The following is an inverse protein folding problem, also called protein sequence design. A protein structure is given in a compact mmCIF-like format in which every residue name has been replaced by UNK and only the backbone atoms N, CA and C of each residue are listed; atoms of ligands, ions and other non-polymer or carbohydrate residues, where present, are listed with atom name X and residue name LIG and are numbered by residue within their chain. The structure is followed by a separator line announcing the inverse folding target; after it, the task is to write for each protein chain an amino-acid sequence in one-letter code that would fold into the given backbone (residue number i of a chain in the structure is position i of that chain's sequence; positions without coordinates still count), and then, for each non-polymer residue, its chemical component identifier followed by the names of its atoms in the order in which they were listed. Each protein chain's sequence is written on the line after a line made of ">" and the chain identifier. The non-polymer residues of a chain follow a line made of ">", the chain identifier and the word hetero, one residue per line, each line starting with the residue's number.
data_IF_189781699854
#
_entry.id   IF_189781699854
#
_cell.length_a   1.000
_cell.length_b   1.000
_cell.length_c   1.000
_cell.angle_alpha   90.00
_cell.angle_beta   90.00
_cell.angle_gamma   90.00
#
_symmetry.space_group_name_H-M   'P 1'
#
loop_
_entity.id
_entity.type
_entity.pdbx_description
1 polymer ?
#
# COMPACT_ATOMS: atom_id res chain seq x y z
N UNK A 1 -9.07 -29.35 -45.28
CA UNK A 1 -7.75 -29.27 -44.23
C UNK A 1 -7.51 -27.90 -44.72
N UNK A 2 -7.72 -26.79 -43.89
CA UNK A 2 -7.25 -25.07 -43.95
C UNK A 2 -5.36 -25.19 -43.47
N UNK A 3 -4.79 -25.16 -44.23
CA UNK A 3 -3.48 -25.14 -44.36
C UNK A 3 -3.29 -23.74 -43.58
N UNK A 4 -2.92 -23.63 -42.10
CA UNK A 4 -2.67 -21.98 -41.42
C UNK A 4 -1.54 -22.54 -41.39
N UNK A 5 -0.91 -21.23 -42.37
CA UNK A 5 0.28 -20.84 -42.69
C UNK A 5 0.98 -20.24 -41.06
N UNK A 6 1.96 -20.88 -40.29
CA UNK A 6 1.96 -20.50 -39.15
C UNK A 6 2.72 -19.00 -39.08
N UNK A 7 2.35 -18.09 -38.30
CA UNK A 7 2.46 -17.04 -38.22
C UNK A 7 4.07 -17.15 -37.73
N UNK A 8 5.00 -16.14 -38.90
CA UNK A 8 6.22 -15.72 -37.74
C UNK A 8 6.14 -15.09 -36.60
N UNK A 9 7.26 -16.19 -35.66
CA UNK A 9 6.82 -15.70 -34.03
C UNK A 9 8.12 -14.85 -34.15
N UNK A 10 7.75 -13.72 -33.65
CA UNK A 10 8.90 -12.46 -33.18
C UNK A 10 9.21 -12.65 -31.93
N UNK A 11 10.10 -12.75 -31.44
CA UNK A 11 10.74 -12.46 -30.79
C UNK A 11 10.81 -11.02 -29.87
N UNK A 12 10.17 -11.17 -28.61
CA UNK A 12 10.52 -9.50 -27.73
C UNK A 12 11.07 -9.77 -26.72
N UNK A 13 12.32 -9.05 -26.62
CA UNK A 13 12.97 -8.56 -25.20
C UNK A 13 13.51 -7.35 -24.76
N UNK A 14 13.10 -6.91 -23.76
CA UNK A 14 14.03 -5.81 -23.86
C UNK A 14 15.29 -5.83 -23.47
N UNK A 15 15.64 -3.99 -23.92
CA UNK A 15 17.06 -3.81 -24.57
C UNK A 15 17.67 -3.87 -23.21
N UNK A 16 17.47 -3.58 -21.68
CA UNK A 16 18.01 -3.32 -20.25
C UNK A 16 17.42 -4.32 -19.54
N UNK A 17 17.62 -4.50 -18.33
CA UNK A 17 17.30 -5.14 -17.17
C UNK A 17 16.22 -4.50 -16.67
N UNK A 18 15.47 -4.53 -15.39
CA UNK A 18 14.35 -3.70 -15.01
C UNK A 18 13.54 -2.67 -15.90
N UNK A 19 13.77 -2.67 -17.23
CA UNK A 19 13.14 -2.12 -18.46
C UNK A 19 11.55 -2.68 -18.86
N UNK A 20 11.11 -4.05 -18.63
CA UNK A 20 9.85 -4.76 -18.07
C UNK A 20 9.97 -5.84 -17.19
N UNK A 21 9.17 -6.02 -16.74
CA UNK A 21 8.86 -7.12 -15.59
C UNK A 21 7.53 -7.68 -16.07
N UNK A 22 7.48 -8.51 -16.03
CA UNK A 22 6.38 -9.97 -15.99
C UNK A 22 5.83 -9.90 -14.58
N UNK A 23 4.60 -9.88 -14.43
CA UNK A 23 3.83 -10.48 -12.88
C UNK A 23 2.85 -11.55 -13.14
N UNK A 24 2.74 -12.28 -12.80
CA UNK A 24 1.61 -13.12 -12.61
C UNK A 24 1.54 -14.22 -11.16
N UNK A 25 0.83 -14.62 -11.04
CA UNK A 25 0.22 -15.64 -9.78
C UNK A 25 -0.53 -16.87 -10.51
N UNK A 26 -0.09 -18.16 -9.42
CA UNK A 26 -0.51 -19.30 -9.74
C UNK A 26 -1.20 -19.88 -8.35
N UNK A 27 -2.07 -20.68 -8.61
CA UNK A 27 -2.42 -21.62 -7.40
C UNK A 27 -0.90 -22.70 -7.22
N UNK A 28 -1.04 -23.07 -5.78
CA UNK A 28 0.50 -23.65 -5.39
C UNK A 28 -0.13 -25.16 -5.62
N UNK A 29 0.69 -25.82 -5.70
CA UNK A 29 0.37 -27.25 -5.56
C UNK A 29 0.79 -28.32 -4.68
N UNK A 30 1.67 -27.32 -3.63
CA UNK A 30 1.73 -27.53 -2.20
C UNK A 30 0.70 -27.94 -1.53
N UNK A 31 0.13 -29.13 -0.61
CA UNK A 31 -0.47 -29.04 -0.09
C UNK A 31 -0.50 -29.44 1.22
N UNK A 32 -1.20 -29.16 2.08
CA UNK A 32 -1.22 -29.43 3.79
C UNK A 32 -0.05 -28.81 4.37
N UNK A 33 0.07 -27.64 3.79
CA UNK A 33 0.69 -26.39 4.34
C UNK A 33 -0.39 -25.79 5.66
N UNK A 34 0.39 -25.75 6.94
CA UNK A 34 -0.48 -25.31 7.87
C UNK A 34 -1.18 -23.41 7.27
N UNK A 35 -2.03 -23.39 8.14
CA UNK A 35 -3.05 -22.26 8.03
C UNK A 35 -2.18 -21.03 8.05
N UNK A 36 -1.97 -19.77 7.94
CA UNK A 36 -1.92 -18.83 8.65
C UNK A 36 -2.80 -18.48 9.88
N UNK A 37 -1.97 -17.94 10.83
CA UNK A 37 -2.37 -17.45 12.36
C UNK A 37 -3.68 -16.30 12.27
N UNK A 38 -3.69 -15.63 11.19
CA UNK A 38 -4.44 -14.64 10.83
C UNK A 38 -5.60 -15.06 10.20
N UNK A 39 -5.76 -16.48 9.98
CA UNK A 39 -7.27 -16.86 9.41
C UNK A 39 -8.42 -16.97 9.96
N UNK A 40 -9.36 -16.41 10.22
CA UNK A 40 -10.52 -16.28 10.71
C UNK A 40 -11.36 -17.05 10.65
N UNK A 41 -12.17 -17.44 12.09
CA UNK A 41 -12.88 -18.59 12.30
C UNK A 41 -14.22 -18.43 11.46
N UNK A 42 -14.66 -19.46 10.37
CA UNK A 42 -15.94 -18.93 9.83
C UNK A 42 -15.53 -18.85 8.12
N UNK A 43 -14.39 -18.18 7.73
CA UNK A 43 -13.95 -17.83 6.66
C UNK A 43 -13.56 -18.76 5.80
N UNK A 44 -13.41 -19.89 5.95
CA UNK A 44 -12.53 -20.94 5.11
C UNK A 44 -11.04 -20.92 5.08
N UNK A 45 -10.64 -21.84 4.71
CA UNK A 45 -8.98 -21.97 4.28
C UNK A 45 -8.93 -20.92 3.27
N UNK A 46 -7.81 -20.10 3.32
CA UNK A 46 -7.01 -19.54 2.13
C UNK A 46 -6.31 -20.14 0.94
N UNK A 47 -6.23 -19.61 -0.05
CA UNK A 47 -5.48 -20.49 -1.01
C UNK A 47 -4.13 -20.44 -0.88
N UNK A 48 -2.87 -20.87 -0.81
CA UNK A 48 -1.82 -21.19 -1.32
C UNK A 48 -1.68 -20.73 -2.84
N UNK A 49 -1.15 -19.31 -2.96
CA UNK A 49 -0.60 -18.85 -4.42
C UNK A 49 1.11 -18.84 -4.14
N UNK A 50 1.62 -19.10 -5.80
CA UNK A 50 2.55 -18.96 -5.69
C UNK A 50 2.39 -17.82 -7.07
N UNK A 51 3.46 -16.46 -6.54
CA UNK A 51 3.46 -14.80 -7.18
C UNK A 51 4.86 -15.08 -7.84
N UNK A 52 5.11 -14.46 -8.86
CA UNK A 52 5.99 -14.31 -9.67
C UNK A 52 6.36 -13.17 -10.55
N UNK A 53 7.80 -12.68 -10.46
CA UNK A 53 7.98 -11.83 -11.52
C UNK A 53 9.41 -11.99 -11.79
N UNK A 54 9.66 -11.93 -13.39
CA UNK A 54 9.97 -12.15 -14.47
C UNK A 54 11.16 -10.94 -14.77
N UNK A 55 12.21 -10.96 -14.98
CA UNK A 55 12.62 -9.55 -15.57
C UNK A 55 12.71 -10.13 -17.13
N UNK A 56 12.17 -9.88 -18.36
CA UNK A 56 12.05 -9.56 -19.14
C UNK A 56 13.23 -10.13 -20.39
N UNK A 57 14.55 -8.80 -19.92
CA UNK A 57 16.11 -9.32 -20.68
C UNK A 57 16.37 -10.27 -20.35
N UNK A 58 16.60 -10.29 -18.90
CA UNK A 58 17.75 -11.58 -18.53
C UNK A 58 16.54 -13.12 -17.90
N UNK A 59 15.38 -13.01 -18.34
CA UNK A 59 15.02 -14.10 -17.44
C UNK A 59 14.76 -14.38 -16.31
N UNK A 60 15.86 -13.60 -15.23
CA UNK A 60 15.94 -13.80 -13.72
C UNK A 60 14.58 -13.52 -13.12
N UNK A 61 14.43 -14.23 -12.24
CA UNK A 61 12.98 -14.11 -11.18
C UNK A 61 12.98 -14.10 -9.66
N UNK A 62 12.10 -13.41 -9.46
CA UNK A 62 11.81 -13.50 -8.08
C UNK A 62 10.27 -14.30 -7.40
N UNK A 63 10.15 -15.12 -6.38
CA UNK A 63 8.72 -15.59 -6.48
C UNK A 63 8.36 -15.41 -4.83
N UNK A 64 7.25 -15.61 -4.64
CA UNK A 64 6.98 -16.05 -2.88
C UNK A 64 5.31 -16.52 -3.09
N UNK A 65 5.67 -17.44 -1.87
CA UNK A 65 4.05 -18.31 -1.32
C UNK A 65 3.42 -17.23 -0.78
N UNK A 66 1.84 -16.96 -1.62
CA UNK A 66 1.48 -16.17 -0.04
C UNK A 66 0.23 -17.02 -0.05
N UNK A 67 -0.33 -17.49 1.01
CA UNK A 67 -1.86 -17.53 1.53
C UNK A 67 -2.74 -16.62 1.19
N UNK A 68 -3.86 -16.92 0.23
CA UNK A 68 -4.78 -15.50 0.22
C UNK A 68 -6.11 -16.08 -0.26
N UNK A 69 -6.79 -15.06 0.02
CA UNK A 69 -8.52 -15.82 -0.54
C UNK A 69 -8.81 -15.39 -2.14
N UNK A 70 -7.96 -14.42 -2.72
CA UNK A 70 -8.67 -15.07 -4.10
C UNK A 70 -7.06 -13.95 -4.65
N UNK A 71 -7.46 -13.76 -5.55
CA UNK A 71 -6.47 -12.61 -6.65
C UNK A 71 -7.19 -11.14 -6.09
N UNK A 72 -6.10 -10.35 -4.87
CA UNK A 72 -6.25 -9.04 -4.32
C UNK A 72 -4.63 -8.34 -4.90
N UNK A 73 -5.61 -6.93 -4.59
CA UNK A 73 -3.99 -5.87 -4.17
C UNK A 73 -2.94 -5.92 -3.59
N UNK A 74 -3.62 -6.05 -1.91
CA UNK A 74 -2.99 -5.83 -0.72
C UNK A 74 -1.91 -7.02 -1.43
N UNK A 75 -2.43 -8.16 -1.46
CA UNK A 75 -1.21 -9.20 -1.78
C UNK A 75 -0.54 -8.84 -2.59
N UNK A 76 -0.75 -8.79 -3.82
CA UNK A 76 -0.16 -8.34 -5.22
C UNK A 76 0.97 -7.23 -4.58
N UNK A 77 0.77 -6.34 -4.03
CA UNK A 77 1.14 -4.87 -3.48
C UNK A 77 2.32 -5.57 -3.10
N UNK A 78 1.77 -6.17 -1.26
CA UNK A 78 3.23 -6.70 -0.62
C UNK A 78 4.14 -7.47 -1.24
N UNK A 79 3.88 -8.35 -2.42
CA UNK A 79 4.56 -9.23 -3.22
C UNK A 79 5.54 -7.97 -3.94
N UNK A 80 4.91 -7.47 -4.57
CA UNK A 80 5.46 -6.36 -5.79
C UNK A 80 7.03 -5.19 -4.45
N UNK A 81 6.79 -5.30 -3.86
CA UNK A 81 7.49 -4.10 -2.70
C UNK A 81 8.78 -5.31 -2.00
N UNK A 82 8.51 -6.56 -1.74
CA UNK A 82 9.57 -7.52 -1.46
C UNK A 82 10.62 -7.75 -3.07
N UNK A 83 9.49 -7.65 -4.06
CA UNK A 83 10.11 -8.32 -5.48
C UNK A 83 11.12 -7.04 -5.81
N UNK A 84 10.91 -5.74 -5.71
CA UNK A 84 11.67 -4.71 -5.85
C UNK A 84 12.81 -4.03 -4.61
N UNK A 85 12.27 -4.59 -3.73
CA UNK A 85 13.61 -4.18 -2.53
C UNK A 85 14.80 -4.89 -2.61
N UNK A 86 15.50 -4.83 -1.81
CA UNK A 86 17.00 -5.19 -1.92
C UNK A 86 16.66 -6.94 -0.93
N UNK A 87 17.11 -7.86 -1.18
CA UNK A 87 17.03 -8.85 -0.52
C UNK A 87 17.93 -9.29 -0.02
N UNK A 88 17.86 -9.95 1.35
CA UNK A 88 19.10 -9.93 2.88
C UNK A 88 19.72 -10.67 2.11
N UNK A 89 19.70 -11.31 0.93
CA UNK A 89 20.40 -12.70 0.32
C UNK A 89 21.18 -12.41 -0.29
N UNK A 90 22.77 -12.26 -0.37
CA UNK A 90 23.85 -11.67 -1.65
C UNK A 90 23.28 -12.35 -2.83
N UNK A 91 23.02 -13.50 -2.78
CA UNK A 91 22.52 -14.17 -4.42
C UNK A 91 21.59 -14.48 -4.88
N UNK A 92 20.64 -13.48 -4.42
CA UNK A 92 19.13 -12.94 -5.00
C UNK A 92 19.58 -11.59 -5.13
N UNK A 93 20.41 -10.80 -6.17
CA UNK A 93 20.70 -9.71 -6.42
C UNK A 93 19.46 -8.97 -7.17
N UNK A 94 18.69 -9.75 -7.99
CA UNK A 94 17.39 -9.23 -8.83
C UNK A 94 16.42 -8.08 -7.54
N UNK A 95 16.71 -6.37 -7.88
CA UNK A 95 15.86 -5.63 -7.38
C UNK A 95 15.81 -4.43 -7.90
N UNK A 96 15.13 -3.46 -7.54
CA UNK A 96 14.94 -2.20 -8.36
C UNK A 96 13.22 -2.44 -9.15
N UNK A 97 13.08 -0.72 -8.84
CA UNK A 97 11.69 -0.67 -9.68
C UNK A 97 11.77 -0.51 -11.02
N UNK A 98 10.67 -1.53 -11.95
CA UNK A 98 11.14 -2.06 -13.26
C UNK A 98 10.26 -0.42 -14.24
N UNK A 99 10.87 -0.05 -14.99
CA UNK A 99 10.11 0.71 -15.36
C UNK A 99 8.46 0.48 -15.85
N UNK A 100 8.27 -0.54 -16.31
CA UNK A 100 6.91 -1.50 -17.09
C UNK A 100 6.79 -2.59 -16.59
N UNK A 101 5.77 -3.00 -15.96
CA UNK A 101 4.96 -4.71 -15.16
C UNK A 101 4.22 -4.66 -16.50
N UNK A 102 4.19 -5.57 -16.98
CA UNK A 102 2.99 -6.42 -17.78
C UNK A 102 2.44 -7.85 -16.91
N UNK A 103 1.12 -7.58 -16.84
CA UNK A 103 0.56 -8.99 -16.49
C UNK A 103 -0.97 -9.07 -17.15
N UNK A 104 -1.94 -9.98 -16.46
CA UNK A 104 -3.10 -9.96 -17.27
C UNK A 104 -4.12 -8.34 -16.96
N UNK A 105 -5.17 -9.18 -17.53
CA UNK A 105 -6.23 -8.31 -17.21
C UNK A 105 -7.35 -8.52 -16.06
N UNK A 106 -6.40 -8.71 -14.65
CA UNK A 106 -7.18 -9.44 -13.63
C UNK A 106 -8.18 -8.47 -12.86
N UNK A 107 -8.77 -8.68 -11.88
CA UNK A 107 -8.77 -7.68 -10.61
C UNK A 107 -8.01 -6.83 -10.31
N UNK A 108 -6.47 -7.16 -10.06
CA UNK A 108 -5.66 -6.51 -9.43
C UNK A 108 -4.72 -5.83 -10.20
N UNK A 109 -5.00 -5.76 -11.71
CA UNK A 109 -4.59 -4.63 -12.87
C UNK A 109 -5.82 -3.62 -12.88
N UNK A 110 -7.18 -4.07 -12.36
CA UNK A 110 -7.72 -2.99 -12.65
C UNK A 110 -8.09 -2.07 -10.93
N UNK A 111 -7.70 -2.71 -10.29
CA UNK A 111 -7.35 -2.32 -8.74
C UNK A 111 -7.08 -0.51 -8.36
N UNK A 112 -7.96 0.15 -8.37
CA UNK A 112 -7.49 1.57 -8.66
C UNK A 112 -6.02 1.79 -7.39
N UNK A 113 -5.90 1.58 -6.50
CA UNK A 113 -4.89 1.49 -5.42
C UNK A 113 -3.73 0.90 -6.02
N UNK A 114 -3.75 -0.31 -6.60
CA UNK A 114 -2.85 -0.96 -7.36
C UNK A 114 -2.61 0.05 -8.84
N UNK A 115 -2.93 0.68 -9.63
CA UNK A 115 -2.88 1.81 -10.49
C UNK A 115 -2.26 2.57 -9.41
N UNK A 116 -3.03 3.30 -8.57
CA UNK A 116 -2.27 4.25 -7.87
C UNK A 116 -0.52 4.37 -6.91
N UNK A 117 -0.38 2.85 -7.04
CA UNK A 117 0.60 2.69 -6.13
C UNK A 117 1.60 2.82 -7.62
N UNK A 118 1.24 1.88 -8.34
CA UNK A 118 2.01 1.85 -9.70
C UNK A 118 2.68 2.94 -10.23
N UNK A 119 1.60 4.27 -10.54
CA UNK A 119 1.97 5.43 -10.92
C UNK A 119 2.78 6.08 -9.99
N UNK A 120 2.77 5.91 -8.47
CA UNK A 120 3.51 6.92 -7.31
C UNK A 120 4.87 6.39 -7.50
N UNK A 121 5.21 4.80 -7.79
CA UNK A 121 6.59 4.39 -8.45
C UNK A 121 7.10 4.60 -9.59
N UNK A 122 6.23 5.24 -10.34
CA UNK A 122 6.60 6.27 -11.78
C UNK A 122 7.07 4.54 -12.68
N UNK A 123 5.93 3.35 -12.30
CA UNK A 123 5.97 1.97 -12.97
C UNK A 123 4.61 2.32 -13.88
N UNK A 124 4.82 2.11 -14.64
CA UNK A 124 3.94 1.82 -16.48
C UNK A 124 3.10 0.33 -16.10
N UNK A 125 1.84 0.20 -16.08
CA UNK A 125 1.20 -0.86 -16.42
C UNK A 125 0.80 -1.47 -17.33
N UNK A 126 0.93 -2.18 -18.19
CA UNK A 126 0.62 -2.86 -19.59
C UNK A 126 -0.38 -4.41 -18.92
N UNK A 127 -1.71 -4.36 -19.79
CA UNK A 127 -1.83 -5.53 -19.75
C UNK A 127 -2.14 -5.76 -20.92
N UNK A 128 -2.89 -7.42 -20.99
CA UNK A 128 -3.02 -8.13 -22.54
C UNK A 128 -4.43 -7.26 -22.93
N UNK A 129 -4.18 -7.11 -24.36
CA UNK A 129 -5.36 -6.79 -25.18
C UNK A 129 -6.79 -7.71 -24.98
N UNK A 130 -7.91 -7.07 -24.68
CA UNK A 130 -8.83 -8.21 -25.48
C UNK A 130 -8.58 -8.53 -26.75
N UNK A 131 -8.92 -9.57 -27.49
CA UNK A 131 -9.03 -10.29 -28.44
C UNK A 131 -9.52 -9.59 -29.83
N UNK A 132 -10.23 -8.76 -29.72
CA UNK A 132 -11.33 -7.85 -30.52
C UNK A 132 -10.70 -6.84 -30.97
N UNK A 133 -9.19 -5.78 -30.44
CA UNK A 133 -7.93 -5.19 -31.59
C UNK A 133 -7.60 -6.11 -32.48
N UNK A 134 -7.48 -6.16 -33.62
CA UNK A 134 -6.80 -7.47 -34.41
C UNK A 134 -5.42 -6.52 -35.04
N UNK A 135 -5.39 -5.24 -34.74
CA UNK A 135 -4.28 -4.69 -35.49
C UNK A 135 -3.35 -4.22 -34.17
N UNK A 136 -2.83 -4.86 -32.87
CA UNK A 136 -2.19 -4.61 -32.03
C UNK A 136 -2.04 -6.03 -30.81
N UNK A 137 -1.89 -6.52 -31.32
CA UNK A 137 -1.92 -8.39 -30.56
C UNK A 137 -0.70 -8.13 -30.01
N UNK A 138 -0.67 -7.49 -28.46
CA UNK A 138 0.50 -8.16 -27.75
C UNK A 138 0.44 -10.00 -27.89
N UNK A 139 1.52 -10.75 -28.98
CA UNK A 139 0.87 -11.89 -29.13
C UNK A 139 0.97 -12.81 -27.38
N UNK A 140 0.03 -13.94 -27.91
CA UNK A 140 0.00 -14.57 -26.42
C UNK A 140 1.19 -15.37 -25.88
N UNK A 141 2.45 -15.61 -26.80
CA UNK A 141 3.75 -15.75 -26.42
C UNK A 141 4.27 -14.46 -25.64
N UNK A 142 4.05 -13.52 -25.46
CA UNK A 142 4.62 -13.16 -24.22
C UNK A 142 4.50 -13.60 -23.03
N UNK A 143 3.26 -14.05 -22.23
CA UNK A 143 3.40 -14.47 -21.58
C UNK A 143 3.99 -15.98 -21.27
N UNK A 144 4.55 -16.91 -22.06
CA UNK A 144 5.19 -17.66 -22.38
C UNK A 144 6.43 -17.55 -21.42
N UNK A 145 7.02 -16.51 -21.21
CA UNK A 145 8.28 -15.81 -20.46
C UNK A 145 7.62 -15.68 -18.91
N UNK A 146 7.06 -15.56 -18.20
CA UNK A 146 6.22 -15.72 -17.50
C UNK A 146 5.63 -16.99 -17.00
N UNK A 147 5.31 -17.62 -17.62
CA UNK A 147 5.11 -19.28 -17.43
C UNK A 147 6.07 -20.14 -17.49
N UNK A 148 7.12 -20.08 -17.66
CA UNK A 148 8.65 -20.39 -18.05
C UNK A 148 8.73 -20.77 -16.41
N UNK A 149 9.39 -19.57 -15.65
CA UNK A 149 9.25 -19.91 -14.37
C UNK A 149 8.73 -20.91 -13.01
N UNK A 150 7.07 -20.07 -13.10
CA UNK A 150 5.88 -21.10 -12.40
C UNK A 150 6.12 -22.71 -12.72
N UNK A 151 6.70 -23.15 -14.16
CA UNK A 151 6.72 -24.36 -14.88
C UNK A 151 7.97 -24.92 -13.75
N UNK A 152 9.33 -24.57 -14.00
CA UNK A 152 10.35 -24.67 -13.72
C UNK A 152 10.17 -24.81 -11.88
N UNK A 153 9.55 -23.86 -11.46
CA UNK A 153 9.72 -24.09 -9.88
C UNK A 153 8.51 -25.04 -9.46
N UNK A 154 7.39 -25.39 -9.79
CA UNK A 154 6.69 -25.75 -10.11
C UNK A 154 7.13 -27.66 -9.97
N UNK A 155 7.85 -27.79 -11.30
CA UNK A 155 8.28 -29.14 -11.52
C UNK A 155 9.25 -29.36 -10.28
N UNK A 156 10.38 -28.44 -10.11
CA UNK A 156 11.74 -28.76 -9.15
C UNK A 156 10.50 -28.75 -7.96
N UNK A 157 10.20 -27.32 -7.07
CA UNK A 157 10.16 -27.38 -6.05
C UNK A 157 8.68 -27.96 -5.38
N UNK A 158 7.86 -27.87 -6.38
CA UNK A 158 6.86 -28.78 -5.41
C UNK A 158 6.53 -30.13 -5.55
N UNK A 159 7.79 -30.80 -6.37
CA UNK A 159 8.39 -31.96 -6.63
C UNK A 159 8.97 -32.41 -5.39
N UNK A 160 9.83 -31.88 -4.59
CA UNK A 160 10.58 -31.93 -3.61
C UNK A 160 9.90 -31.99 -2.64
N UNK A 161 8.23 -31.25 -2.77
CA UNK A 161 7.33 -31.33 -1.21
C UNK A 161 6.99 -33.06 -0.99
N UNK A 162 7.02 -33.95 -2.37
CA UNK A 162 6.74 -35.75 -1.68
C UNK A 162 8.21 -36.06 -0.60
N UNK A 163 8.90 -35.45 -1.00
CA UNK A 163 10.36 -36.27 -0.02
C UNK A 163 10.12 -35.28 1.06
N UNK A 164 9.94 -33.64 1.31
CA UNK A 164 10.00 -33.32 2.39
C UNK A 164 8.78 -31.99 2.33
N UNK A 165 7.69 -32.17 3.44
CA UNK A 165 6.50 -31.29 3.23
C UNK A 165 6.81 -30.25 4.28
N UNK A 166 6.64 -29.06 3.71
CA UNK A 166 7.33 -27.20 4.32
C UNK A 166 5.46 -27.37 5.02
N UNK A 167 6.07 -26.93 6.30
CA UNK A 167 4.66 -27.06 7.48
C UNK A 167 4.35 -25.68 7.21
N UNK A 168 4.47 -24.71 6.92
CA UNK A 168 3.92 -23.50 6.87
C UNK A 168 4.57 -22.50 5.60
N UNK A 169 4.17 -21.24 5.26
CA UNK A 169 4.48 -20.45 3.90
C UNK A 169 5.77 -20.17 4.45
N UNK A 170 6.13 -19.78 5.87
CA UNK A 170 7.51 -19.16 5.56
C UNK A 170 8.78 -20.68 5.28
N UNK A 171 8.33 -21.44 5.69
CA UNK A 171 9.12 -22.75 5.75
C UNK A 171 9.34 -22.98 3.95
N UNK A 172 8.14 -22.81 3.35
CA UNK A 172 7.71 -22.66 1.70
C UNK A 172 8.61 -21.69 1.10
N UNK A 173 8.57 -21.02 1.97
CA UNK A 173 9.43 -19.44 0.96
C UNK A 173 10.90 -20.08 1.48
N UNK A 174 11.35 -19.92 2.63
CA UNK A 174 12.68 -20.44 2.92
C UNK A 174 13.48 -21.16 1.74
N UNK A 175 12.74 -22.47 1.27
CA UNK A 175 13.10 -23.46 0.15
C UNK A 175 12.67 -22.61 -1.29
N UNK A 176 12.03 -21.99 -1.33
CA UNK A 176 11.70 -21.42 -2.66
C UNK A 176 13.00 -20.10 -3.00
N UNK A 177 13.43 -19.57 -1.88
CA UNK A 177 13.93 -18.67 -2.02
C UNK A 177 15.56 -19.26 -2.63
N UNK A 178 15.96 -20.52 -1.82
CA UNK A 178 17.05 -21.43 -2.41
C UNK A 178 16.84 -22.24 -3.86
N UNK A 179 15.86 -22.51 -4.25
CA UNK A 179 15.67 -23.33 -5.58
C UNK A 179 15.53 -22.24 -6.43
N UNK A 180 15.29 -20.46 -6.26
CA UNK A 180 15.32 -19.27 -6.69
C UNK A 180 16.96 -19.06 -7.23
N UNK A 181 17.37 -18.89 -6.45
CA UNK A 181 18.90 -18.95 -6.36
C UNK A 181 19.58 -19.69 -7.06
N UNK A 182 19.31 -21.33 -7.46
CA UNK A 182 19.80 -22.11 -8.65
C UNK A 182 18.87 -21.88 -9.49
N UNK A 183 17.70 -21.42 -9.56
CA UNK A 183 17.11 -21.25 -11.03
C UNK A 183 17.76 -20.11 -11.42
N UNK A 184 18.17 -18.85 -10.96
CA UNK A 184 18.72 -17.39 -11.62
C UNK A 184 20.07 -17.81 -11.75
N UNK A 185 20.65 -18.65 -10.88
CA UNK A 185 22.27 -19.22 -11.83
C UNK A 185 22.29 -20.35 -12.72
N UNK A 186 21.45 -20.70 -13.24
CA UNK A 186 21.23 -21.61 -14.51
C UNK A 186 21.15 -20.92 -15.35
N UNK A 187 21.85 -21.14 -16.67
CA UNK A 187 21.72 -20.80 -18.38
C UNK A 187 21.01 -19.81 -18.75
N UNK A 188 21.29 -18.69 -18.80
CA UNK A 188 20.64 -17.69 -19.65
C UNK A 188 20.12 -18.64 -21.37
N UNK A 189 18.68 -18.38 -21.72
CA UNK A 189 17.98 -19.41 -22.58
C UNK A 189 18.78 -19.00 -24.05
N UNK A 190 19.47 -18.02 -24.29
CA UNK A 190 20.01 -17.99 -25.59
C UNK A 190 21.64 -17.00 -25.45
N UNK A 191 21.96 -16.80 -24.15
CA UNK A 191 23.07 -16.11 -24.27
C UNK A 191 23.88 -17.46 -22.85
N UNK A 192 25.37 -17.09 -23.21
CA UNK A 192 26.33 -18.37 -22.92
C UNK A 192 26.86 -18.12 -21.62
N UNK A 193 25.62 -17.21 -20.67
CA UNK A 193 26.50 -17.36 -19.06
C UNK A 193 24.60 -17.30 -18.41
N UNK A 194 24.82 -17.16 -16.89
CA UNK A 194 23.41 -17.01 -16.24
C UNK A 194 22.57 -16.46 -16.43
N UNK A 195 21.49 -16.46 -16.22
CA UNK A 195 19.93 -14.93 -15.73
C UNK A 195 20.43 -14.65 -14.75
N UNK A 196 21.36 -14.47 -13.87
CA UNK A 196 21.31 -13.52 -13.20
C UNK A 196 22.61 -12.43 -13.43
N UNK A 197 23.86 -13.05 -14.14
CA UNK A 197 24.80 -12.47 -14.76
C UNK A 197 24.35 -11.74 -16.34
N UNK A 198 23.23 -12.09 -16.86
CA UNK A 198 22.85 -11.64 -18.13
C UNK A 198 22.43 -9.92 -17.40
N UNK A 199 21.47 -10.25 -16.31
CA UNK A 199 20.72 -8.87 -15.23
C UNK A 199 21.69 -8.07 -14.68
N UNK A 200 22.61 -8.82 -14.23
CA UNK A 200 23.61 -7.39 -13.73
C UNK A 200 24.66 -6.42 -14.63
N UNK A 201 24.41 -7.35 -16.02
CA UNK A 201 25.40 -6.83 -17.26
C UNK A 201 24.62 -5.86 -17.88
N UNK A 202 23.29 -6.17 -17.96
CA UNK A 202 22.24 -5.30 -18.59
C UNK A 202 21.80 -4.07 -17.82
N UNK A 203 21.77 -4.02 -16.46
CA UNK A 203 21.56 -2.71 -15.99
C UNK A 203 21.45 -1.46 -16.16
N UNK A 204 20.63 -0.27 -16.29
CA UNK A 204 20.75 0.63 -16.62
C UNK A 204 21.94 1.27 -16.25
N UNK A 205 22.54 2.70 -17.05
CA UNK A 205 23.37 3.07 -17.37
C UNK A 205 23.36 3.84 -15.54
N UNK A 206 22.42 4.29 -15.15
CA UNK A 206 22.05 4.84 -13.29
C UNK A 206 21.96 4.01 -12.55
N UNK A 207 21.89 2.80 -12.77
CA UNK A 207 21.37 1.59 -12.11
C UNK A 207 20.40 1.51 -11.60
N UNK A 208 20.00 0.77 -10.46
CA UNK A 208 18.62 -0.05 -10.51
C UNK A 208 17.78 1.41 -9.42
N UNK A 209 16.61 1.71 -10.18
CA UNK A 209 16.05 2.33 -8.84
C UNK A 209 15.55 1.85 -7.59
N UNK A 210 15.95 2.25 -6.61
CA UNK A 210 15.55 1.63 -5.20
C UNK A 210 14.98 1.97 -4.85
N UNK A 211 13.81 0.56 -4.24
CA UNK A 211 12.59 0.53 -3.62
C UNK A 211 12.29 2.03 -2.46
N UNK A 212 11.31 2.37 -1.87
CA UNK A 212 11.22 3.30 -1.02
C UNK A 212 11.43 2.38 0.68
N UNK A 213 11.50 2.93 1.20
CA UNK A 213 10.61 1.91 2.94
C UNK A 213 9.51 1.45 2.82
N UNK A 214 9.28 0.99 3.41
CA UNK A 214 7.87 0.27 3.83
C UNK A 214 6.80 1.14 4.52
N UNK A 215 7.30 2.05 5.34
CA UNK A 215 6.07 2.96 5.88
C UNK A 215 6.16 3.82 4.83
N UNK A 216 6.91 4.78 4.03
CA UNK A 216 6.44 5.13 2.69
C UNK A 216 5.84 5.17 1.84
N UNK A 217 5.67 3.49 1.39
CA UNK A 217 5.32 3.04 0.80
C UNK A 217 3.71 2.82 1.08
N UNK A 218 3.42 2.15 2.57
CA UNK A 218 2.30 2.31 2.87
C UNK A 218 1.25 3.68 2.85
N UNK A 219 2.03 4.65 3.33
CA UNK A 219 2.01 6.01 2.96
C UNK A 219 0.64 6.61 1.28
N UNK A 220 1.33 5.74 0.26
CA UNK A 220 0.86 5.56 -0.59
C UNK A 220 0.01 4.66 -1.31
N UNK A 221 0.00 3.45 -0.45
CA UNK A 221 -0.73 2.28 -0.76
C UNK A 221 -2.44 2.60 -0.13
N UNK A 222 -3.09 3.59 -0.27
CA UNK A 222 -3.95 4.18 0.24
C UNK A 222 -5.71 4.05 -0.68
N UNK A 223 -6.65 2.96 -0.35
CA UNK A 223 -8.06 3.20 -1.03
C UNK A 223 -8.70 4.96 -1.17
N UNK A 224 -9.03 5.19 -2.42
CA UNK A 224 -9.56 6.32 -2.12
C UNK A 224 -11.48 6.22 -2.23
N UNK A 225 -12.40 6.49 -1.17
CA UNK A 225 -13.46 5.90 -0.78
C UNK A 225 -14.38 7.39 -0.80
N UNK A 226 -15.27 8.00 -1.39
CA UNK A 226 -16.46 9.02 -1.32
C UNK A 226 -17.08 9.11 -0.16
N UNK A 227 -17.40 9.82 1.23
CA UNK A 227 -18.10 9.23 2.36
C UNK A 227 -18.66 10.25 2.82
N UNK A 228 -19.68 10.43 3.32
CA UNK A 228 -20.41 11.42 4.17
C UNK A 228 -20.08 11.23 5.64
N UNK A 229 -19.53 13.00 6.24
CA UNK A 229 -18.55 12.58 7.92
C UNK A 229 -20.20 12.65 8.27
N UNK A 230 -20.88 11.80 9.15
CA UNK A 230 -22.02 11.62 10.43
C UNK A 230 -21.56 13.37 11.16
N UNK A 231 -23.08 13.44 11.68
CA UNK A 231 -23.03 14.64 12.35
C UNK A 231 -22.57 14.82 13.97
N UNK A 232 -21.52 13.78 14.31
CA UNK A 232 -20.71 13.30 15.06
C UNK A 232 -19.60 13.68 15.14
N UNK A 233 -19.10 13.85 14.03
CA UNK A 233 -17.66 13.60 13.38
C UNK A 233 -17.39 12.57 13.13
N UNK A 234 -18.05 11.61 13.30
CA UNK A 234 -16.98 10.12 12.87
C UNK A 234 -17.89 9.68 11.30
N UNK A 235 -16.93 8.80 10.91
CA UNK A 235 -16.76 7.83 9.90
C UNK A 235 -16.52 6.78 9.53
N UNK A 236 -17.38 5.42 9.42
CA UNK A 236 -17.01 4.47 9.46
C UNK A 236 -16.20 4.00 7.95
N UNK A 237 -15.24 2.87 8.06
CA UNK A 237 -14.33 2.22 6.88
C UNK A 237 -14.08 1.33 7.18
N UNK A 238 -14.43 -0.06 7.02
CA UNK A 238 -13.94 -1.50 6.71
C UNK A 238 -14.65 -1.84 8.39
N UNK A 239 -15.71 -1.53 8.82
CA UNK A 239 -16.12 -1.74 9.60
C UNK A 239 -15.24 -1.44 11.39
N UNK A 240 -14.82 -0.34 11.10
CA UNK A 240 -13.88 0.55 12.22
C UNK A 240 -14.98 1.98 11.81
N UNK A 241 -14.74 3.25 13.07
CA UNK A 241 -14.72 4.03 12.96
C UNK A 241 -13.98 4.98 13.47
N UNK A 242 -13.72 5.82 12.84
CA UNK A 242 -12.85 7.29 12.73
C UNK A 242 -13.49 8.27 13.54
N UNK A 243 -12.69 8.85 14.28
CA UNK A 243 -13.29 10.42 14.50
C UNK A 243 -12.65 11.54 13.86
N UNK A 244 -13.33 12.23 13.22
CA UNK A 244 -12.42 13.10 11.93
C UNK A 244 -12.83 14.51 12.95
N UNK A 245 -12.07 15.48 12.11
CA UNK A 245 -12.52 16.99 12.53
C UNK A 245 -13.20 17.25 12.71
N UNK A 246 -14.15 17.82 13.31
CA UNK A 246 -15.93 18.19 14.37
C UNK A 246 -15.95 19.48 12.88
N UNK A 247 -14.83 20.18 11.92
CA UNK A 247 -15.43 20.97 10.80
C UNK A 247 -15.98 20.35 9.41
N UNK A 248 -15.66 18.98 9.70
CA UNK A 248 -16.01 18.31 8.07
C UNK A 248 -17.25 17.44 8.80
N UNK A 249 -17.84 17.61 9.69
CA UNK A 249 -19.50 17.00 9.90
C UNK A 249 -20.17 17.26 9.06
N UNK A 250 -21.01 16.67 8.29
CA UNK A 250 -22.26 16.58 7.34
C UNK A 250 -21.10 16.92 6.39
N UNK A 251 -20.44 17.16 5.92
CA UNK A 251 -19.44 17.40 4.81
C UNK A 251 -19.16 16.01 4.01
N UNK A 252 -19.41 16.27 2.57
CA UNK A 252 -18.98 14.50 1.77
C UNK A 252 -17.06 14.77 1.21
N UNK A 253 -16.42 14.36 1.73
CA UNK A 253 -15.05 13.62 2.05
C UNK A 253 -14.60 12.91 1.07
N UNK A 254 -13.12 12.94 1.23
CA UNK A 254 -12.62 11.79 0.24
C UNK A 254 -11.56 11.00 1.27
N UNK A 255 -12.18 10.02 1.59
CA UNK A 255 -11.72 9.29 2.82
C UNK A 255 -10.19 8.64 1.94
N UNK A 256 -9.20 8.54 2.45
CA UNK A 256 -7.58 7.13 2.11
C UNK A 256 -7.67 6.73 3.15
N UNK A 257 -8.10 5.58 3.46
CA UNK A 257 -7.97 4.29 4.10
C UNK A 257 -6.90 3.27 3.90
N UNK A 258 -5.79 2.94 5.15
CA UNK A 258 -4.89 2.57 4.44
C UNK A 258 -4.78 0.94 4.24
N UNK A 259 -3.76 0.13 3.04
CA UNK A 259 -4.33 -1.50 2.97
C UNK A 259 -4.02 -1.89 4.01
N UNK A 260 -2.45 -1.58 4.52
CA UNK A 260 -1.12 -1.56 5.43
C UNK A 260 -1.35 -1.20 6.51
N UNK A 261 -2.01 -0.41 7.08
CA UNK A 261 -2.39 0.38 8.76
C UNK A 261 -3.69 0.74 8.48
N UNK A 262 -4.13 0.90 9.87
CA UNK A 262 -5.49 1.58 10.24
C UNK A 262 -5.45 3.33 10.31
N UNK A 263 -4.36 3.76 9.48
CA UNK A 263 -4.41 4.88 9.48
C UNK A 263 -5.74 5.31 8.53
N UNK A 264 -6.46 6.41 8.77
CA UNK A 264 -7.62 7.22 7.65
C UNK A 264 -7.05 8.50 7.65
N UNK A 265 -6.99 9.03 6.23
CA UNK A 265 -6.67 10.25 6.07
C UNK A 265 -7.84 10.96 5.91
N UNK A 266 -8.29 12.36 5.44
CA UNK A 266 -9.88 12.53 5.24
C UNK A 266 -9.11 13.84 3.87
N UNK A 267 -9.45 13.93 2.94
CA UNK A 267 -9.53 14.97 1.99
C UNK A 267 -10.75 15.51 1.46
N UNK A 268 -10.31 16.95 1.87
CA UNK A 268 -11.91 17.75 1.83
C UNK A 268 -11.32 18.93 1.17
N UNK A 269 -11.53 19.66 -0.18
CA UNK A 269 -11.06 21.24 -0.57
C UNK A 269 -10.03 21.28 -0.82
N UNK A 270 -9.33 20.10 -1.33
CA UNK A 270 -7.69 20.42 -1.57
C UNK A 270 -7.29 20.25 -0.31
N UNK A 271 -7.54 19.85 0.79
CA UNK A 271 -6.60 19.86 2.48
C UNK A 271 -7.04 18.52 2.31
N UNK A 272 -5.39 17.95 3.58
CA UNK A 272 -5.78 16.66 3.73
C UNK A 272 -5.41 16.84 5.48
N UNK A 273 -6.65 16.07 6.17
CA UNK A 273 -6.49 15.96 7.26
C UNK A 273 -6.36 14.56 7.97
N UNK A 274 -5.95 14.33 9.03
CA UNK A 274 -5.33 12.94 9.77
C UNK A 274 -3.42 13.18 10.26
N UNK A 275 -3.28 11.99 10.40
CA UNK A 275 -3.74 10.39 10.43
C UNK A 275 -4.62 10.51 11.41
N UNK A 276 -6.02 9.70 11.37
CA UNK A 276 -6.62 9.33 12.37
C UNK A 276 -6.75 8.04 12.35
N UNK A 277 -7.04 7.84 13.54
CA UNK A 277 -6.80 6.38 14.27
C UNK A 277 -7.69 5.77 14.36
N UNK A 278 -8.67 4.17 14.21
CA UNK A 278 -9.90 3.76 14.74
C UNK A 278 -10.19 4.02 16.10
N UNK A 279 -11.38 4.47 15.90
CA UNK A 279 -11.87 4.81 17.67
C UNK A 279 -12.88 3.89 18.19
N UNK A 280 -12.53 3.35 19.98
CA UNK A 280 -12.75 2.13 20.16
C UNK A 280 -13.64 2.55 21.01
N UNK A 281 -15.14 2.84 20.41
CA UNK A 281 -16.30 2.74 21.40
C UNK A 281 -16.45 4.26 21.87
N UNK A 282 -17.02 4.86 22.66
CA UNK A 282 -17.81 5.97 23.51
C UNK A 282 -16.77 6.95 23.39
N UNK A 283 -16.52 8.34 23.41
CA UNK A 283 -15.68 9.13 23.78
C UNK A 283 -16.06 9.34 25.28
N UNK A 284 -15.11 9.37 25.90
CA UNK A 284 -15.46 9.95 27.62
C UNK A 284 -15.86 11.08 27.13
N UNK A 285 -16.45 11.92 28.13
CA UNK A 285 -16.72 13.05 28.44
C UNK A 285 -16.15 14.03 28.69
N UNK A 286 -14.87 14.14 29.14
CA UNK A 286 -13.87 14.62 29.17
C UNK A 286 -13.23 14.84 28.12
N UNK A 287 -13.31 14.27 27.21
CA UNK A 287 -12.92 14.06 25.42
C UNK A 287 -13.41 14.87 24.60
N UNK A 288 -14.38 15.63 25.09
CA UNK A 288 -15.66 16.35 24.07
C UNK A 288 -14.83 17.41 23.91
N UNK A 289 -14.68 17.08 22.42
CA UNK A 289 -13.90 18.52 21.40
C UNK A 289 -15.15 19.54 21.11
N UNK A 290 -14.96 20.45 21.95
CA UNK A 290 -15.72 21.98 21.80
C UNK A 290 -15.26 22.19 20.21
N UNK A 291 -16.64 22.44 19.81
CA UNK A 291 -16.83 22.44 17.78
C UNK A 291 -16.08 24.27 17.94
N UNK A 292 -14.69 24.24 16.90
CA UNK A 292 -14.26 25.32 17.12
C UNK A 292 -14.24 25.93 15.31
N UNK A 293 -15.34 27.14 15.36
CA UNK A 293 -15.82 27.64 14.01
C UNK A 293 -14.12 27.91 13.15
N UNK A 294 -14.50 27.03 11.55
CA UNK A 294 -13.73 27.57 10.78
C UNK A 294 -13.28 28.78 10.85
N UNK A 295 -12.32 29.09 9.61
CA UNK A 295 -11.34 30.72 9.80
C UNK A 295 -12.88 31.12 8.90
N UNK A 296 -13.29 30.70 8.41
CA UNK A 296 -14.59 30.93 6.96
C UNK A 296 -15.28 31.10 8.41
N UNK A 297 -16.14 30.95 8.96
CA UNK A 297 -17.40 30.69 9.70
C UNK A 297 -17.09 32.05 10.60
N UNK A 298 -15.79 31.84 11.55
CA UNK A 298 -15.20 33.02 11.93
C UNK A 298 -15.33 34.50 11.50
N UNK A 299 -15.15 34.89 9.91
CA UNK A 299 -15.14 35.85 8.98
C UNK A 299 -16.28 36.05 8.83
N UNK A 300 -17.41 34.91 8.37
CA UNK A 300 -19.12 35.02 8.09
C UNK A 300 -19.56 35.34 8.97
N UNK A 301 -19.41 35.10 10.62
CA UNK A 301 -19.79 35.95 12.19
C UNK A 301 -19.59 37.70 11.82
N UNK A 302 -18.39 37.69 11.68
CA UNK A 302 -17.60 39.20 11.73
C UNK A 302 -18.58 39.76 10.40
N UNK A 303 -18.40 39.24 9.24
CA UNK A 303 -19.45 40.07 8.11
C UNK A 303 -20.77 40.30 8.71
N UNK A 304 -21.58 38.72 9.12
CA UNK A 304 -23.24 39.21 9.34
C UNK A 304 -23.05 40.38 10.57
N UNK A 305 -22.40 40.53 11.74
CA UNK A 305 -22.16 41.38 12.92
C UNK A 305 -22.09 43.13 11.89
N UNK A 306 -20.65 42.82 11.13
CA UNK A 306 -20.96 44.23 10.24
C UNK A 306 -22.07 45.09 9.92
N UNK A 307 -22.18 43.55 8.83
CA UNK A 307 -23.95 44.24 8.50
C UNK A 307 -25.11 44.28 9.41
N UNK A 308 -25.66 43.81 10.62
CA UNK A 308 -26.18 44.03 11.90
C UNK A 308 -25.83 45.09 12.39
N UNK A 309 -24.93 45.83 11.89
CA UNK A 309 -24.45 46.99 12.51
C UNK A 309 -24.70 48.10 11.58
N UNK A 310 -24.71 48.21 10.41
CA UNK A 310 -24.72 49.02 9.01
C UNK A 310 -26.19 49.04 8.78
N UNK A 311 -27.26 47.84 9.45
CA UNK A 311 -28.51 48.04 9.11
C UNK A 311 -28.59 47.25 7.86
N UNK A 312 -27.75 46.49 6.74
CA UNK A 312 -27.86 45.75 5.78
C UNK A 312 -29.08 44.88 6.00
N UNK A 313 -29.87 43.87 5.03
CA UNK A 313 -30.42 42.94 5.08
C UNK A 313 -29.17 41.91 4.85
N UNK A 314 -29.81 40.86 5.80
CA UNK A 314 -28.98 39.63 5.72
C UNK A 314 -28.81 39.06 4.67
N UNK A 315 -29.66 39.14 3.86
CA UNK A 315 -29.55 38.55 2.58
C UNK A 315 -29.13 39.13 1.42
N UNK A 316 -28.43 40.32 1.83
CA UNK A 316 -27.19 40.87 1.43
C UNK A 316 -25.82 40.23 1.50
N UNK A 317 -25.57 39.90 2.71
CA UNK A 317 -24.41 38.93 3.06
C UNK A 317 -24.39 37.87 3.13
N UNK A 318 -25.57 36.99 2.78
CA UNK A 318 -25.93 35.65 3.08
C UNK A 318 -26.07 35.24 1.35
N UNK A 319 -25.79 36.01 0.37
CA UNK A 319 -26.51 35.51 -0.70
C UNK A 319 -27.85 34.95 -0.78
N UNK A 320 -29.01 35.98 -1.17
CA UNK A 320 -30.35 34.97 -1.50
C UNK A 320 -30.15 34.20 -2.85
N UNK A 321 -30.65 33.47 -2.80
CA UNK A 321 -30.66 32.17 -3.72
C UNK A 321 -30.45 32.23 -5.26
N UNK A 322 -29.53 33.33 -5.00
CA UNK A 322 -28.51 33.87 -6.24
C UNK A 322 -26.83 33.23 -6.21
N UNK A 323 -26.58 32.31 -6.70
CA UNK A 323 -24.90 31.93 -6.71
C UNK A 323 -24.06 33.33 -6.41
N UNK A 324 -23.59 33.69 -6.45
CA UNK A 324 -22.34 34.62 -6.21
C UNK A 324 -21.40 34.11 -7.71
N UNK A 325 -21.07 34.97 -8.67
CA UNK A 325 -20.59 34.52 -9.87
C UNK A 325 -19.02 34.13 -9.26
N UNK A 326 -18.26 32.83 -9.00
CA UNK A 326 -17.23 32.65 -8.77
C UNK A 326 -16.17 33.89 -9.54
N UNK A 327 -15.49 34.58 -8.86
CA UNK A 327 -14.39 35.08 -9.30
C UNK A 327 -13.32 33.96 -10.57
N UNK A 328 -12.70 33.79 -11.25
CA UNK A 328 -12.00 33.08 -12.12
C UNK A 328 -10.92 33.25 -10.70
N UNK A 329 -9.99 31.90 -10.58
CA UNK A 329 -9.08 32.00 -9.99
C UNK A 329 -7.64 32.48 -10.85
N UNK A 330 -7.41 33.75 -10.46
CA UNK A 330 -5.91 34.64 -10.86
C UNK A 330 -4.60 33.70 -11.31
N UNK A 331 -4.34 32.56 -11.73
CA UNK A 331 -3.82 32.15 -11.52
C UNK A 331 -2.24 33.07 -12.65
N UNK A 332 -1.83 34.03 -12.08
CA UNK A 332 -0.66 34.39 -12.16
C UNK A 332 0.37 33.30 -11.97
N UNK A 333 1.33 32.43 -13.15
CA UNK A 333 2.81 32.38 -13.69
C UNK A 333 3.24 31.74 -11.98
N UNK A 334 2.95 30.73 -11.68
CA UNK A 334 4.08 29.81 -10.65
C UNK A 334 4.03 28.67 -11.83
N UNK A 335 5.16 28.14 -12.37
CA UNK A 335 5.51 27.14 -12.94
C UNK A 335 6.18 26.26 -11.51
N UNK A 336 4.92 25.71 -10.91
CA UNK A 336 5.57 24.39 -10.02
C UNK A 336 5.96 23.76 -11.05
N UNK A 337 7.43 23.53 -10.90
CA UNK A 337 7.81 21.63 -11.31
C UNK A 337 7.25 20.87 -10.31
N UNK A 338 6.31 20.02 -10.85
CA UNK A 338 5.61 19.04 -10.14
C UNK A 338 6.71 17.72 -9.82
N UNK A 339 6.96 18.43 -8.37
CA UNK A 339 7.47 17.00 -7.97
C UNK A 339 6.59 15.71 -7.80
N UNK A 340 7.01 14.67 -8.39
CA UNK A 340 5.71 13.81 -8.55
C UNK A 340 5.02 13.48 -7.08
N UNK A 341 5.80 13.86 -6.22
CA UNK A 341 4.69 14.26 -4.66
C UNK A 341 5.53 14.59 -3.67
N UNK A 342 4.64 15.50 -3.13
CA UNK A 342 4.68 16.96 -1.42
C UNK A 342 4.74 15.59 -0.91
N UNK A 343 5.63 15.45 0.16
CA UNK A 343 5.71 14.68 1.19
C UNK A 343 5.16 15.18 2.23
N UNK A 344 3.87 14.64 2.62
CA UNK A 344 2.94 14.78 3.47
C UNK A 344 3.96 15.46 4.76
N UNK A 345 4.02 16.24 5.22
CA UNK A 345 4.34 16.71 6.89
C UNK A 345 3.73 16.17 7.72
N UNK A 346 3.89 14.75 7.83
CA UNK A 346 3.51 13.65 8.52
C UNK A 346 4.30 14.60 9.92
N UNK A 347 4.06 15.01 11.08
CA UNK A 347 4.86 15.00 12.49
C UNK A 347 4.69 13.72 12.79
N UNK A 348 5.86 12.81 12.39
CA UNK A 348 6.24 11.83 12.97
C UNK A 348 6.51 11.81 14.21
N UNK A 349 6.88 12.26 15.02
CA UNK A 349 6.86 12.37 16.52
C UNK A 349 6.13 13.14 17.47
N UNK A 350 5.92 13.05 18.53
CA UNK A 350 5.24 13.97 19.31
C UNK A 350 5.79 15.29 19.80
N UNK A 351 5.06 16.26 19.88
CA UNK A 351 6.30 17.92 20.60
C UNK A 351 6.50 17.75 21.75
N UNK A 352 5.84 17.04 22.71
CA UNK A 352 6.95 17.00 23.87
C UNK A 352 6.32 15.35 25.12
N UNK A 353 7.00 15.21 25.63
CA UNK A 353 6.40 14.01 26.84
C UNK A 353 5.22 13.96 26.83
N UNK A 354 4.75 14.81 27.21
CA UNK A 354 3.19 14.88 27.72
C UNK A 354 2.41 14.70 26.77
N UNK A 355 2.48 15.27 25.69
CA UNK A 355 1.99 15.03 24.17
C UNK A 355 1.57 13.27 23.94
N UNK A 356 3.16 12.69 24.24
CA UNK A 356 2.80 11.64 23.89
C UNK A 356 2.57 10.67 25.36
N UNK A 357 2.57 10.79 26.07
CA UNK A 357 1.90 10.48 27.51
C UNK A 357 0.26 10.43 27.25
N UNK A 358 -0.31 11.28 26.92
CA UNK A 358 -1.58 11.72 26.62
C UNK A 358 -1.92 10.53 25.78
N UNK A 359 -1.52 10.45 24.77
CA UNK A 359 -1.30 9.26 23.75
C UNK A 359 -1.29 7.50 23.86
N UNK A 360 -0.49 7.50 24.89
CA UNK A 360 -0.33 6.34 25.36
C UNK A 360 -1.46 5.61 26.24
N UNK A 361 -2.05 7.08 27.02
CA UNK A 361 -3.23 6.87 28.08
C UNK A 361 -4.20 6.22 27.01
N UNK A 362 -4.25 7.42 26.12
CA UNK A 362 -5.91 7.10 25.07
C UNK A 362 -5.15 5.38 24.68
N UNK A 363 -4.41 5.05 24.00
CA UNK A 363 -4.53 3.71 23.60
C UNK A 363 -4.49 2.90 24.28
N UNK A 364 -4.16 2.75 25.63
CA UNK A 364 -4.35 2.05 26.54
C UNK A 364 -5.77 1.87 27.26
N UNK A 365 -6.56 2.77 27.23
CA UNK A 365 -8.01 2.97 27.88
C UNK A 365 -8.31 3.85 29.21
N UNK A 366 -6.54 3.80 29.94
CA UNK A 366 -6.69 3.89 31.24
C UNK A 366 -5.74 4.78 31.74
N UNK A 367 -5.53 5.93 32.73
CA UNK A 367 -4.60 7.10 33.00
C UNK A 367 -3.03 6.21 33.33
N UNK A 368 -2.27 6.52 33.41
CA UNK A 368 -1.12 6.14 33.29
C UNK A 368 -1.02 5.73 34.34
N UNK A 369 -1.03 6.98 35.52
CA UNK A 369 -1.11 7.16 37.33
C UNK A 369 -1.75 5.65 37.70
N UNK A 370 -2.98 5.71 36.94
CA UNK A 370 -3.67 4.07 37.64
C UNK A 370 -2.71 2.53 37.65
N UNK A 371 -1.82 2.60 36.30
CA UNK A 371 -0.80 1.51 36.14
C UNK A 371 0.08 1.07 37.36
N UNK A 372 0.68 0.12 37.00
CA UNK A 372 1.87 -0.73 38.03
C UNK A 372 2.80 0.29 38.18
N UNK A 373 3.64 0.06 38.65
CA UNK A 373 5.03 0.75 38.82
C UNK A 373 5.98 0.39 38.19
N UNK A 374 6.38 -0.97 37.86
CA UNK A 374 6.67 -1.48 36.26
C UNK A 374 6.36 -1.16 34.76
N UNK A 375 4.85 -0.87 34.57
CA UNK A 375 4.60 -0.18 33.22
C UNK A 375 4.68 1.59 33.56
N UNK A 376 4.59 1.81 34.48
CA UNK A 376 4.94 3.44 34.19
C UNK A 376 6.53 3.58 34.36
N UNK A 377 7.36 3.02 35.05
CA UNK A 377 8.86 2.50 34.85
C UNK A 377 9.26 2.49 33.31
N UNK A 378 8.53 1.52 32.35
CA UNK A 378 8.67 0.89 30.78
C UNK A 378 8.37 2.18 30.25
N UNK A 379 7.14 2.74 30.24
CA UNK A 379 6.81 4.18 29.68
C UNK A 379 8.02 5.67 29.74
N UNK A 380 8.03 5.78 31.07
CA UNK A 380 9.13 6.51 31.34
C UNK A 380 10.50 6.11 30.40
N UNK A 381 10.44 5.30 30.45
CA UNK A 381 12.21 4.81 30.19
C UNK A 381 11.81 4.92 28.25
N UNK A 382 10.86 4.45 27.73
CA UNK A 382 10.48 4.62 26.51
C UNK A 382 10.26 5.86 25.69
N UNK A 383 10.01 6.94 26.58
CA UNK A 383 9.78 8.41 26.07
C UNK A 383 10.84 9.13 26.42
N UNK A 384 12.09 8.64 27.40
CA UNK A 384 13.15 9.43 27.35
C UNK A 384 14.24 8.69 26.15
N UNK A 385 13.80 7.81 25.77
CA UNK A 385 14.46 7.28 24.68
C UNK A 385 14.13 7.69 22.86
N UNK A 386 12.94 8.00 23.35
CA UNK A 386 11.97 8.13 21.89
C UNK A 386 10.80 8.54 21.61
N UNK A 387 10.75 9.93 20.66
CA UNK A 387 9.24 10.73 20.96
C UNK A 387 8.42 10.62 19.49
N UNK A 388 8.80 9.30 18.65
CA UNK A 388 8.35 9.15 17.09
C UNK A 388 7.23 7.89 17.76
N UNK A 389 6.02 8.70 17.06
CA UNK A 389 4.71 8.05 17.03
C UNK A 389 4.39 6.45 16.78
N UNK A 390 5.28 5.95 15.89
CA UNK A 390 5.24 4.87 15.27
C UNK A 390 6.27 4.01 16.46
N UNK A 391 6.81 4.56 17.02
CA UNK A 391 8.16 3.55 17.41
C UNK A 391 7.32 3.26 18.86
N UNK A 392 6.94 4.22 19.62
CA UNK A 392 6.22 4.66 20.79
C UNK A 392 4.80 4.00 20.55
N UNK A 393 4.00 3.20 19.67
CA UNK A 393 2.96 2.76 19.61
C UNK A 393 3.20 1.33 19.45
N UNK A 394 4.22 1.25 18.36
CA UNK A 394 4.68 -0.41 18.87
C UNK A 394 5.05 -0.97 20.14
N UNK A 395 6.31 -0.48 20.44
CA UNK A 395 6.71 -0.85 22.12
C UNK A 395 5.49 -1.00 22.85
N UNK A 396 4.72 0.04 22.87
CA UNK A 396 3.23 0.25 23.88
C UNK A 396 2.87 -1.28 23.33
N UNK A 397 1.86 -1.65 22.01
CA UNK A 397 1.28 -2.89 21.43
C UNK A 397 2.52 -4.21 22.23
N UNK A 398 3.52 -4.06 21.62
CA UNK A 398 4.49 -5.06 22.09
C UNK A 398 4.48 -5.91 23.55
N UNK A 399 4.18 -4.44 24.82
CA UNK A 399 4.56 -4.84 26.35
C UNK A 399 3.04 -5.41 26.47
N UNK A 400 1.68 -4.27 26.38
CA UNK A 400 0.59 -4.82 26.54
C UNK A 400 0.07 -6.17 25.70
N UNK A 401 -0.10 -6.49 25.02
CA UNK A 401 -0.13 -7.48 24.17
C UNK A 401 0.26 -9.08 24.76
N UNK A 402 1.39 -8.71 24.81
CA UNK A 402 2.30 -10.12 25.29
C UNK A 402 1.34 -10.28 26.45
N UNK A 403 1.05 -9.80 27.52
CA UNK A 403 0.40 -9.83 28.97
C UNK A 403 -0.92 -10.14 28.76
N UNK A 404 -1.71 -9.82 27.78
CA UNK A 404 -3.21 -10.42 27.55
C UNK A 404 -3.04 -11.80 26.97
N UNK A 405 -2.12 -12.70 26.55
CA UNK A 405 -2.08 -13.82 26.23
C UNK A 405 -1.44 -14.58 27.31
N UNK A 406 -0.93 -14.00 28.26
CA UNK A 406 -0.47 -14.81 29.85
C UNK A 406 -1.96 -14.48 30.70
N UNK A 407 -2.86 -13.93 30.46
CA UNK A 407 -3.80 -13.98 31.72
C UNK A 407 -4.96 -14.54 30.83
#
# INVERSE_FOLDING_TARGET
>A
ARVTRPVAAVRFQARRSNELWHFDMSPSDLKQVEAPLWVEEGRGRPTLMLFSVVDDRSGASYQEYRSVYGEDAESALRFLYNAFAAKPEPELPLQGIPTTIHMDNGPVSRSRVFQSVMGSLGVRVLTHMPPSDSERRTPARAKGKVERPFRTIKEVHETLYHFHKPKDEEEANLWLRRALVTYNNGDHRTESHARIEDWLRHLPPDGVRAMCSWERFCAFAREPERRTVAGDATVSVEGASYEVEPELAGETVTLLWGLFDQELFVEHEGKRFGPFQPSRGAVPLFRYRKYQKSKLEERLDKVVRLADQLGLPRAAVTGGDRPLPSLPPTTAGLSVRRTPFPEPAIETAYPNGLAARGAIADQLGRPIGAMNAGDRAFINELLGETLDKKMIAARIRERFQARRKEE
#
